data_IF_161764455624
#
_entry.id   IF_161764455624
#
_cell.length_a   1.000
_cell.length_b   1.000
_cell.length_c   1.000
_cell.angle_alpha   90.00
_cell.angle_beta   90.00
_cell.angle_gamma   90.00
#
_symmetry.space_group_name_H-M   'P 1'
#
loop_
_entity.id
_entity.type
_entity.pdbx_description
1 polymer ?
#
# COMPACT_ATOMS: atom_id res chain seq x y z
N UNK A 1 8.64 21.34 7.49
CA UNK A 1 10.26 21.26 7.75
C UNK A 1 10.82 19.90 8.07
N UNK A 2 9.66 18.83 7.90
CA UNK A 2 10.20 16.96 8.08
C UNK A 2 10.90 16.92 7.41
N UNK A 3 10.89 17.23 6.19
CA UNK A 3 11.81 16.42 4.71
C UNK A 3 12.94 17.08 4.17
N UNK A 4 13.40 18.23 5.11
CA UNK A 4 14.72 18.97 5.16
C UNK A 4 16.04 18.33 4.63
N UNK A 5 15.91 17.39 5.47
CA UNK A 5 17.38 16.94 5.27
C UNK A 5 17.72 15.79 4.26
N UNK A 6 16.18 15.38 4.14
CA UNK A 6 16.32 14.16 2.90
C UNK A 6 15.90 14.86 1.37
N UNK A 7 15.37 16.16 1.29
CA UNK A 7 15.98 16.81 0.22
C UNK A 7 17.21 17.43 -0.14
N UNK A 8 17.80 17.80 1.05
CA UNK A 8 19.32 18.36 0.91
C UNK A 8 20.59 17.25 0.48
N UNK A 9 19.85 15.84 0.88
CA UNK A 9 20.98 15.15 0.29
C UNK A 9 20.62 14.48 -1.21
N UNK A 10 19.31 14.12 -1.54
CA UNK A 10 18.53 14.14 -2.84
C UNK A 10 18.99 15.14 -3.91
N UNK A 11 19.51 16.46 -3.55
CA UNK A 11 20.37 17.61 -4.31
C UNK A 11 21.84 17.40 -4.78
N UNK A 12 22.28 16.60 -3.73
CA UNK A 12 23.82 16.28 -3.82
C UNK A 12 24.07 14.94 -4.27
N UNK A 13 22.91 13.72 -4.66
CA UNK A 13 23.18 12.64 -5.31
C UNK A 13 21.72 12.55 -6.35
N UNK A 14 21.74 13.47 -7.64
CA UNK A 14 20.75 13.20 -8.38
C UNK A 14 20.56 12.05 -8.85
N UNK A 15 21.66 11.28 -8.88
CA UNK A 15 21.39 9.87 -9.62
C UNK A 15 20.61 8.90 -8.69
N UNK A 16 19.86 9.44 -7.21
CA UNK A 16 19.68 8.64 -6.21
C UNK A 16 18.15 9.35 -6.36
N UNK A 17 17.81 10.47 -6.95
CA UNK A 17 16.05 11.10 -6.51
C UNK A 17 15.54 10.11 -6.61
N UNK A 18 15.30 8.99 -7.81
CA UNK A 18 14.04 8.64 -8.03
C UNK A 18 14.35 7.07 -6.94
N UNK A 19 15.52 6.78 -6.59
CA UNK A 19 15.80 5.50 -5.73
C UNK A 19 15.15 5.27 -4.64
N UNK A 20 15.76 6.40 -3.68
CA UNK A 20 15.12 6.62 -2.57
C UNK A 20 13.75 6.80 -1.99
N UNK A 21 12.98 7.46 -2.96
CA UNK A 21 11.22 7.17 -2.97
C UNK A 21 10.79 6.14 -3.53
N UNK A 22 11.31 5.59 -4.46
CA UNK A 22 11.20 4.51 -5.16
C UNK A 22 11.28 3.03 -4.09
N UNK A 23 11.94 3.26 -3.24
CA UNK A 23 13.02 1.99 -2.28
C UNK A 23 11.59 2.49 -1.19
N UNK A 24 11.37 3.72 -0.51
CA UNK A 24 10.25 3.82 0.30
C UNK A 24 8.91 3.44 0.38
N UNK A 25 8.52 3.23 -1.10
CA UNK A 25 7.39 2.48 -1.94
C UNK A 25 7.29 1.03 -1.62
N UNK A 26 8.75 0.73 -2.88
CA UNK A 26 8.92 -1.11 -2.89
C UNK A 26 8.99 -1.66 -2.23
N UNK A 27 9.91 -1.50 -1.00
CA UNK A 27 10.65 -2.44 0.18
C UNK A 27 9.25 -2.70 1.04
N UNK A 28 8.26 -2.01 1.39
CA UNK A 28 7.09 -2.07 2.12
C UNK A 28 5.95 -3.21 1.30
N UNK A 29 5.86 -2.83 0.16
CA UNK A 29 4.82 -3.77 -0.77
C UNK A 29 5.87 -5.10 -0.74
N UNK A 30 7.26 -4.69 -1.23
CA UNK A 30 7.52 -6.46 -1.33
C UNK A 30 7.77 -7.19 -0.08
N UNK A 31 8.07 -6.33 0.85
CA UNK A 31 7.78 -7.18 2.02
C UNK A 31 6.26 -7.86 2.07
N UNK A 32 5.40 -7.07 2.10
CA UNK A 32 4.13 -8.02 2.45
C UNK A 32 3.91 -8.71 0.96
N UNK A 33 3.81 -8.95 -0.58
CA UNK A 33 4.26 -9.62 -0.97
C UNK A 33 4.94 -11.09 -0.57
N UNK A 34 6.30 -10.67 0.18
CA UNK A 34 6.87 -12.32 0.81
C UNK A 34 6.70 -12.82 2.09
N UNK A 35 5.79 -11.99 2.22
CA UNK A 35 5.03 -12.34 3.96
C UNK A 35 4.11 -13.66 3.31
N UNK A 36 4.09 -14.00 2.51
CA UNK A 36 2.57 -14.28 1.46
C UNK A 36 1.25 -13.71 2.43
N UNK A 37 0.67 -13.63 1.77
CA UNK A 37 -1.38 -13.72 2.59
C UNK A 37 -1.35 -14.64 3.83
N UNK A 38 -1.74 -14.67 4.58
CA UNK A 38 -2.21 -15.29 6.00
C UNK A 38 -1.12 -16.06 6.95
N UNK A 39 -0.32 -14.85 6.85
CA UNK A 39 0.88 -15.62 7.84
C UNK A 39 0.04 -14.68 8.82
N UNK A 40 0.57 -15.26 10.30
CA UNK A 40 -0.34 -14.66 10.98
C UNK A 40 0.93 -13.16 12.02
N UNK A 41 -0.22 -11.95 11.70
CA UNK A 41 0.33 -10.75 12.40
C UNK A 41 1.10 -11.11 13.81
N UNK A 42 1.87 -10.89 14.50
CA UNK A 42 2.26 -10.67 15.95
C UNK A 42 2.57 -9.43 16.31
N UNK A 43 1.64 -8.95 17.79
CA UNK A 43 1.67 -8.08 17.49
C UNK A 43 2.13 -6.97 18.00
N UNK A 44 3.68 -7.44 18.07
CA UNK A 44 5.38 -6.58 17.51
C UNK A 44 5.43 -6.20 16.23
N UNK A 45 4.39 -7.12 15.39
CA UNK A 45 4.88 -6.04 13.95
C UNK A 45 3.93 -4.90 13.79
N UNK A 46 3.31 -4.68 14.58
CA UNK A 46 2.30 -3.68 14.32
C UNK A 46 3.17 -1.95 14.05
N UNK A 47 4.59 -2.16 15.00
CA UNK A 47 5.32 -0.96 14.59
C UNK A 47 5.51 -0.68 13.28
N UNK A 48 6.33 -1.95 13.01
CA UNK A 48 6.52 -2.66 11.34
C UNK A 48 5.59 -1.53 10.43
N UNK A 49 4.44 -2.24 10.65
CA UNK A 49 3.09 -1.93 9.78
C UNK A 49 3.09 -0.36 9.63
N UNK A 50 3.06 0.32 10.99
CA UNK A 50 3.09 1.68 10.79
C UNK A 50 4.37 2.26 10.27
N UNK A 51 5.45 2.14 10.44
CA UNK A 51 6.23 2.30 9.74
C UNK A 51 6.41 2.35 8.37
N UNK A 52 5.82 1.10 8.04
CA UNK A 52 5.48 0.76 6.73
C UNK A 52 4.51 1.82 6.22
N UNK A 53 3.47 2.00 6.10
CA UNK A 53 2.36 2.81 5.71
C UNK A 53 3.29 4.45 6.18
N UNK A 54 4.13 4.74 6.69
CA UNK A 54 4.27 6.34 6.34
C UNK A 54 5.57 6.48 5.48
N UNK A 55 6.32 5.17 5.92
CA UNK A 55 7.21 5.06 4.61
C UNK A 55 6.72 5.05 3.14
N UNK A 56 5.75 4.49 3.08
CA UNK A 56 5.17 4.21 1.28
C UNK A 56 4.41 5.86 1.29
N UNK A 57 3.77 6.80 2.08
CA UNK A 57 2.82 7.72 1.75
C UNK A 57 4.16 8.66 1.43
N UNK A 58 5.41 8.51 2.40
CA UNK A 58 6.44 9.69 2.41
C UNK A 58 7.49 9.34 1.03
N UNK A 59 7.60 8.19 0.66
CA UNK A 59 8.07 7.77 -0.54
C UNK A 59 7.11 8.27 -1.79
N UNK A 60 6.03 8.28 -1.52
CA UNK A 60 5.26 8.58 -2.61
C UNK A 60 5.19 10.26 -2.89
N UNK A 61 5.25 11.14 -1.92
CA UNK A 61 5.28 12.48 -1.73
C UNK A 61 6.64 12.51 -2.71
N UNK A 62 7.76 12.03 -1.77
CA UNK A 62 8.79 12.76 -2.55
C UNK A 62 9.49 12.04 -3.70
N UNK A 63 8.29 11.23 -4.49
CA UNK A 63 8.72 10.46 -5.77
C UNK A 63 8.08 12.06 -7.00
N UNK A 64 9.12 12.06 -7.62
CA UNK A 64 9.09 13.03 -8.38
C UNK A 64 9.90 12.15 -9.84
N UNK A 65 8.73 12.09 -10.88
CA UNK A 65 9.52 11.37 -11.91
C UNK A 65 10.94 12.59 -12.92
N UNK A 66 11.67 11.91 -13.16
CA UNK A 66 12.98 12.53 -14.15
C UNK A 66 12.50 13.67 -14.83
N UNK A 67 12.57 14.59 -14.68
CA UNK A 67 12.25 16.01 -15.82
C UNK A 67 10.26 16.45 -15.98
N UNK A 68 9.72 15.97 -15.06
CA UNK A 68 8.42 16.33 -14.68
C UNK A 68 8.58 17.30 -13.56
N UNK A 69 7.26 18.54 -13.91
CA UNK A 69 7.20 19.28 -12.60
C UNK A 69 6.34 18.42 -11.45
N UNK A 70 6.34 18.72 -10.35
CA UNK A 70 5.47 17.75 -8.80
C UNK A 70 4.12 18.24 -9.68
N UNK A 71 3.23 17.40 -9.84
CA UNK A 71 2.03 16.84 -10.08
C UNK A 71 1.60 16.63 -8.80
N UNK A 72 0.93 17.56 -8.02
CA UNK A 72 0.46 17.16 -6.49
C UNK A 72 -0.83 16.20 -6.51
N UNK A 73 -1.45 15.99 -7.34
CA UNK A 73 -2.73 15.36 -7.52
C UNK A 73 -2.34 13.67 -7.93
N UNK A 74 -1.16 13.50 -8.83
CA UNK A 74 -0.36 12.44 -8.64
C UNK A 74 0.35 11.87 -7.61
N UNK A 75 0.64 12.36 -6.72
CA UNK A 75 1.98 12.22 -5.61
C UNK A 75 0.27 12.10 -4.85
N UNK A 76 -0.81 12.89 -4.43
CA UNK A 76 -2.13 12.49 -3.50
C UNK A 76 -2.06 11.11 -3.86
N UNK A 77 -2.98 10.51 -5.01
CA UNK A 77 -3.28 9.28 -5.83
C UNK A 77 -2.54 8.46 -5.48
N UNK A 78 -1.04 8.42 -5.55
CA UNK A 78 0.42 7.75 -5.24
C UNK A 78 0.00 7.35 -3.97
N UNK A 79 0.26 8.25 -2.96
CA UNK A 79 0.01 7.97 -1.74
C UNK A 79 -0.92 7.22 -0.82
N UNK A 80 -2.28 7.69 -1.53
CA UNK A 80 -3.39 6.96 -0.96
C UNK A 80 -3.47 5.55 -1.35
N UNK A 81 -3.08 5.43 -3.13
CA UNK A 81 -3.26 3.74 -3.46
C UNK A 81 -2.03 3.05 -2.55
N UNK A 82 -0.65 3.45 -2.71
CA UNK A 82 0.19 2.96 -2.07
C UNK A 82 0.16 2.57 -0.69
N UNK A 83 -0.80 3.54 0.09
CA UNK A 83 -0.85 2.99 1.63
C UNK A 83 -2.26 2.56 2.15
N UNK A 84 -2.98 2.06 0.99
CA UNK A 84 -3.78 1.53 0.86
C UNK A 84 -3.70 0.14 0.72
N UNK A 85 -2.41 -0.19 -0.72
CA UNK A 85 -2.29 -1.52 -0.92
C UNK A 85 -1.17 -2.30 0.38
N UNK A 86 -0.63 -1.20 1.48
CA UNK A 86 -0.05 -1.23 2.27
C UNK A 86 -0.90 -1.91 3.17
N UNK A 87 -1.91 -1.12 3.76
CA UNK A 87 -2.89 -1.79 4.63
C UNK A 87 -3.42 -3.00 4.33
N UNK A 88 -4.17 -3.00 3.42
CA UNK A 88 -4.88 -4.65 3.14
C UNK A 88 -3.91 -5.13 3.04
N UNK A 89 -2.54 -5.40 2.73
CA UNK A 89 -1.62 -6.26 2.81
C UNK A 89 -1.84 -7.26 4.33
N UNK A 90 -1.69 -5.86 5.06
CA UNK A 90 -1.67 -6.32 6.61
C UNK A 90 -3.00 -6.95 6.88
N UNK A 91 -3.80 -6.48 6.52
CA UNK A 91 -4.98 -6.89 7.02
C UNK A 91 -5.59 -7.97 6.70
N UNK A 92 -5.58 -8.31 5.19
CA UNK A 92 -5.33 -10.24 5.10
C UNK A 92 -4.48 -10.71 5.96
N UNK A 93 -3.74 -10.29 6.39
CA UNK A 93 -2.49 -11.26 7.43
C UNK A 93 -3.25 -11.36 8.87
N UNK A 94 -3.77 -10.14 9.13
CA UNK A 94 -4.25 -10.14 10.52
C UNK A 94 -5.54 -11.17 10.89
N UNK A 95 -5.96 -11.09 9.40
CA UNK A 95 -7.69 -11.61 9.89
C UNK A 95 -7.67 -12.97 9.87
N UNK A 96 -8.21 -14.12 10.83
CA UNK A 96 -8.38 -15.35 11.33
C UNK A 96 -9.05 -16.20 9.93
N UNK A 97 -9.12 -17.52 9.85
CA UNK A 97 -9.76 -18.17 9.49
C UNK A 97 -10.97 -17.88 9.79
N UNK A 98 -11.57 -18.08 11.08
CA UNK A 98 -13.03 -17.71 11.53
C UNK A 98 -13.73 -16.59 11.47
N UNK A 99 -13.17 -15.58 11.28
CA UNK A 99 -13.33 -14.43 10.98
C UNK A 99 -14.75 -14.21 9.81
N UNK A 100 -15.49 -13.40 10.59
CA UNK A 100 -16.75 -13.27 9.36
C UNK A 100 -16.31 -12.06 8.07
N UNK A 101 -14.99 -11.39 8.33
CA UNK A 101 -14.33 -10.14 7.62
C UNK A 101 -13.91 -11.00 6.43
N UNK A 102 -13.11 -12.65 6.48
CA UNK A 102 -12.87 -13.17 5.49
C UNK A 102 -13.65 -13.68 4.40
N UNK A 103 -14.89 -13.97 4.39
CA UNK A 103 -15.95 -14.60 3.99
C UNK A 103 -16.16 -12.76 2.89
N UNK A 104 -17.15 -12.10 3.98
CA UNK A 104 -17.37 -11.05 3.31
C UNK A 104 -16.69 -9.44 2.75
N UNK A 105 -15.02 -9.74 3.18
CA UNK A 105 -14.03 -8.88 2.18
C UNK A 105 -12.73 -9.85 1.97
N UNK A 106 -12.28 -10.04 2.44
CA UNK A 106 -10.79 -10.91 1.81
C UNK A 106 -11.06 -11.42 0.89
N UNK A 107 -12.21 -12.65 0.53
CA UNK A 107 -12.18 -13.48 -0.07
C UNK A 107 -12.93 -12.81 -1.67
N UNK A 108 -13.61 -11.71 -1.24
CA UNK A 108 -14.32 -10.93 -2.87
C UNK A 108 -13.05 -10.38 -3.24
N UNK A 109 -12.20 -9.35 -2.03
CA UNK A 109 -11.44 -8.69 -2.57
C UNK A 109 -10.19 -9.79 -3.92
N UNK A 110 -9.75 -10.61 -3.18
CA UNK A 110 -8.96 -11.90 -3.87
C UNK A 110 -9.72 -12.20 -5.12
N UNK A 111 -10.86 -12.02 -5.66
CA UNK A 111 -11.18 -12.81 -6.46
C UNK A 111 -11.60 -11.75 -7.63
N UNK A 112 -11.11 -10.01 -6.93
CA UNK A 112 -11.04 -9.25 -7.85
C UNK A 112 -9.22 -9.34 -8.52
N UNK A 113 -8.37 -9.24 -7.16
CA UNK A 113 -7.29 -9.69 -7.34
C UNK A 113 -6.68 -10.86 -8.95
N UNK A 114 -7.18 -11.23 -9.01
CA UNK A 114 -6.93 -12.18 -10.02
C UNK A 114 -7.47 -12.03 -11.32
N UNK A 115 -8.17 -10.87 -11.50
CA UNK A 115 -8.46 -10.22 -12.83
C UNK A 115 -7.18 -9.28 -13.45
N UNK A 116 -6.95 -10.05 -14.05
CA UNK A 116 -6.22 -10.00 -15.15
C UNK A 116 -5.19 -10.79 -16.72
N UNK A 117 -4.66 -9.92 -17.38
CA UNK A 117 -4.06 -10.98 -18.83
C UNK A 117 -2.80 -10.88 -18.60
N UNK A 118 -2.09 -12.04 -19.32
CA UNK A 118 -0.67 -12.02 -18.98
C UNK A 118 0.13 -10.80 -19.25
N UNK A 119 0.89 -10.08 -18.11
CA UNK A 119 1.42 -8.95 -18.39
C UNK A 119 0.55 -7.67 -18.29
N UNK A 120 -0.88 -8.15 -17.69
CA UNK A 120 -1.36 -6.50 -17.31
C UNK A 120 -2.73 -6.94 -15.97
N UNK A 121 -1.55 -7.02 -15.03
CA UNK A 121 -2.81 -7.44 -13.88
C UNK A 121 -3.63 -6.16 -13.20
N UNK A 122 -4.76 -5.81 -13.83
CA UNK A 122 -5.40 -4.66 -13.47
C UNK A 122 -6.09 -5.16 -11.98
N UNK A 123 -6.18 -6.28 -12.10
CA UNK A 123 -6.72 -6.88 -10.26
C UNK A 123 -5.95 -6.44 -9.47
N UNK A 124 -4.72 -6.89 -9.18
CA UNK A 124 -3.92 -6.51 -8.79
C UNK A 124 -3.76 -4.53 -7.75
N UNK A 125 -4.14 -3.55 -8.75
CA UNK A 125 -4.59 -2.14 -9.00
C UNK A 125 -6.03 -2.13 -8.41
N UNK A 126 -6.98 -2.73 -8.61
CA UNK A 126 -8.53 -2.69 -8.30
C UNK A 126 -7.98 -3.41 -6.79
N UNK A 127 -7.62 -4.01 -6.20
CA UNK A 127 -7.63 -4.96 -5.25
C UNK A 127 -7.81 -3.83 -3.89
N UNK A 128 -6.75 -2.88 -3.70
CA UNK A 128 -6.97 -2.05 -2.49
C UNK A 128 -8.24 -1.06 -2.54
N UNK A 129 -8.73 -1.14 -3.81
CA UNK A 129 -9.74 -0.06 -3.45
C UNK A 129 -11.17 -1.35 -3.54
N UNK A 130 -10.92 -2.14 -4.23
CA UNK A 130 -12.48 -3.27 -3.63
C UNK A 130 -12.56 -3.68 -2.13
N UNK A 131 -11.18 -3.95 -1.99
CA UNK A 131 -11.07 -4.05 -0.53
C UNK A 131 -11.50 -3.10 0.76
N UNK A 132 -11.44 -1.68 0.32
CA UNK A 132 -12.41 -0.86 1.22
C UNK A 132 -13.91 -0.36 0.95
N UNK A 133 -14.07 -0.75 -0.57
CA UNK A 133 -15.59 -1.40 -0.73
C UNK A 133 -16.35 -1.93 -0.06
N UNK A 134 -15.68 -3.48 0.18
CA UNK A 134 -16.10 -4.44 0.85
C UNK A 134 -16.09 -4.53 2.46
N UNK A 135 -15.26 -3.42 2.56
CA UNK A 135 -14.87 -3.36 4.35
C UNK A 135 -16.04 -2.24 4.71
N UNK A 136 -16.32 -1.25 3.74
CA UNK A 136 -17.45 -0.21 4.10
C UNK A 136 -18.58 -0.87 4.39
N UNK A 137 -18.85 -1.74 3.07
CA UNK A 137 -20.28 -2.52 3.05
C UNK A 137 -20.44 -3.54 4.09
N UNK A 138 -19.73 -3.88 4.57
CA UNK A 138 -19.67 -5.21 6.02
C UNK A 138 -20.34 -4.36 6.80
N UNK A 139 -18.79 -2.83 7.26
CA UNK A 139 -19.55 -2.01 8.33
C UNK A 139 -20.97 -1.63 8.74
N UNK A 140 -21.34 -1.32 7.11
CA UNK A 140 -22.83 -0.29 6.90
C UNK A 140 -23.89 -1.51 7.37
N UNK A 141 -23.70 -2.82 7.09
CA UNK A 141 -24.36 -3.62 7.06
C UNK A 141 -24.70 -4.22 8.61
N UNK A 142 -23.63 -4.27 9.79
CA UNK A 142 -23.59 -4.26 10.55
C UNK A 142 -24.31 -3.05 11.64
N UNK A 143 -24.68 -2.19 11.17
CA UNK A 143 -24.46 -0.74 11.78
C UNK A 143 -25.93 -0.45 11.84
N UNK A 144 -26.85 -1.56 10.57
CA UNK A 144 -28.02 -1.07 10.63
C UNK A 144 -28.99 -2.34 10.89
#
# INVERSE_FOLDING_TARGET
>A
MVFLPILMWQDRAPEFQEVFPTSLITLPLAHLVFRSPYTKVRTWEFPLLILSICSTATGAFLFTPNGEERQLGFQVFLAAFATLAVSYGFFCSAVTHDSPLRAEVIEPTKTVSRVGLIGFDIGLVLAPFAFLFYLMRHTLRRAG
#
